data_IF_249073884803
#
_entry.id   IF_249073884803
#
_cell.length_a   1.000
_cell.length_b   1.000
_cell.length_c   1.000
_cell.angle_alpha   90.00
_cell.angle_beta   90.00
_cell.angle_gamma   90.00
#
_symmetry.space_group_name_H-M   'P 1'
#
loop_
_entity.id
_entity.type
_entity.pdbx_description
1 polymer ?
#
# COMPACT_ATOMS: atom_id res chain seq x y z
N UNK A 1 10.50 -0.03 -2.29
CA UNK A 1 9.22 -0.33 -2.12
C UNK A 1 8.62 -0.08 -0.72
N UNK A 2 7.50 0.22 -0.49
CA UNK A 2 7.14 0.72 0.56
C UNK A 2 5.06 0.22 0.85
N UNK A 3 4.72 -0.03 1.52
CA UNK A 3 3.60 -0.31 1.77
C UNK A 3 2.30 0.55 2.46
N UNK A 4 1.36 1.14 1.31
CA UNK A 4 0.40 2.03 1.27
C UNK A 4 -0.53 1.87 2.26
N UNK A 5 -1.32 2.20 3.36
CA UNK A 5 -2.64 2.33 3.11
C UNK A 5 -3.33 2.60 2.92
N UNK A 6 -4.80 2.95 2.49
CA UNK A 6 -5.68 3.82 2.03
C UNK A 6 -6.97 3.80 3.08
N UNK A 7 -7.42 4.70 3.30
CA UNK A 7 -8.72 4.62 3.91
C UNK A 7 -9.37 4.91 3.18
N UNK A 8 -10.67 3.97 3.03
CA UNK A 8 -12.37 4.02 2.41
C UNK A 8 -13.10 4.25 2.99
N UNK A 9 -13.69 4.74 2.57
CA UNK A 9 -14.94 5.56 3.06
C UNK A 9 -16.34 4.24 2.10
N UNK A 10 -17.42 4.22 2.50
CA UNK A 10 -18.76 3.16 1.82
C UNK A 10 -20.00 4.34 2.79
N UNK A 11 -19.93 5.02 1.07
CA UNK A 11 -21.48 5.83 1.55
C UNK A 11 -22.52 5.25 1.94
N UNK A 12 -22.73 3.91 1.35
CA UNK A 12 -24.04 3.03 1.50
C UNK A 12 -24.00 2.42 3.17
N UNK A 13 -23.00 2.07 3.79
CA UNK A 13 -22.87 1.52 5.10
C UNK A 13 -22.77 2.50 6.03
N UNK A 14 -21.94 3.82 5.72
CA UNK A 14 -21.19 4.75 6.78
C UNK A 14 -19.57 4.34 7.80
N UNK A 15 -19.79 2.91 6.79
CA UNK A 15 -18.03 1.84 7.33
C UNK A 15 -17.17 2.68 6.71
N UNK A 16 -16.04 2.78 7.52
CA UNK A 16 -14.91 3.17 6.80
C UNK A 16 -13.64 2.02 7.25
N UNK A 17 -13.15 1.75 5.97
CA UNK A 17 -12.12 0.42 6.63
C UNK A 17 -10.63 0.92 5.40
N UNK A 18 -9.89 0.47 5.87
CA UNK A 18 -8.35 0.53 5.49
C UNK A 18 -7.70 -0.60 4.18
N UNK A 19 -7.43 -0.75 3.69
CA UNK A 19 -6.90 -1.47 2.36
C UNK A 19 -5.35 -0.86 2.03
N UNK A 20 -4.59 -2.33 1.66
CA UNK A 20 -2.87 -1.78 1.50
C UNK A 20 -2.54 -2.34 0.60
N UNK A 21 -1.74 -1.43 -0.06
CA UNK A 21 -0.72 -2.12 -1.24
C UNK A 21 0.89 -1.59 -1.16
N UNK A 22 1.12 -2.65 -1.92
CA UNK A 22 3.15 -2.66 -1.99
C UNK A 22 2.96 -1.76 -3.53
N UNK A 23 4.27 -0.88 -3.14
CA UNK A 23 4.05 0.44 -4.08
C UNK A 23 5.94 0.86 -4.40
N UNK A 24 6.32 0.63 -5.18
CA UNK A 24 7.54 0.90 -5.79
C UNK A 24 7.65 2.70 -6.21
N UNK A 25 8.77 3.27 -6.20
CA UNK A 25 8.63 4.20 -6.19
C UNK A 25 9.48 4.30 -7.46
N UNK A 26 9.41 5.08 -8.70
CA UNK A 26 10.29 5.12 -9.66
C UNK A 26 10.74 6.56 -10.11
N UNK A 27 11.48 7.08 -10.91
CA UNK A 27 11.97 8.43 -11.69
C UNK A 27 11.64 8.08 -13.23
N UNK A 28 10.78 8.71 -14.03
CA UNK A 28 10.57 8.56 -14.84
C UNK A 28 10.56 10.14 -15.63
N UNK A 29 11.18 10.06 -16.69
CA UNK A 29 11.92 11.74 -17.40
C UNK A 29 12.04 12.62 -16.13
N UNK A 30 12.68 12.41 -14.77
CA UNK A 30 12.84 13.65 -14.16
C UNK A 30 11.68 13.64 -12.93
N UNK A 31 10.57 12.97 -13.04
CA UNK A 31 9.24 12.72 -12.10
C UNK A 31 9.61 11.68 -11.68
N UNK A 32 8.82 11.88 -10.08
CA UNK A 32 8.98 10.94 -9.00
C UNK A 32 7.29 10.60 -9.82
N UNK A 33 7.39 9.32 -10.23
CA UNK A 33 6.17 8.03 -9.80
C UNK A 33 5.87 7.21 -8.75
N UNK A 34 4.88 6.50 -8.93
CA UNK A 34 4.51 5.41 -7.77
C UNK A 34 3.89 4.28 -8.19
N UNK A 35 4.33 3.29 -8.60
CA UNK A 35 3.79 1.79 -8.91
C UNK A 35 3.15 0.69 -8.27
N UNK A 36 1.91 0.56 -8.56
CA UNK A 36 1.45 -0.50 -7.33
C UNK A 36 1.43 -2.16 -7.97
N UNK A 37 2.79 -2.43 -7.24
CA UNK A 37 2.90 -3.91 -7.60
C UNK A 37 2.15 -4.74 -6.79
N UNK A 38 1.58 -4.46 -6.16
CA UNK A 38 0.60 -5.98 -5.37
C UNK A 38 -0.64 -4.86 -4.62
N UNK A 39 -1.90 -5.68 -4.78
CA UNK A 39 -2.96 -5.28 -3.76
C UNK A 39 -3.34 -6.20 -2.78
N UNK A 40 -2.82 -5.53 -2.04
CA UNK A 40 -2.59 -6.56 -0.47
C UNK A 40 -3.94 -6.71 0.04
N UNK A 41 -4.85 -5.52 -0.14
CA UNK A 41 -5.92 -5.68 0.63
C UNK A 41 -6.67 -5.22 1.59
N UNK A 42 -8.05 -5.82 2.13
CA UNK A 42 -8.26 -5.23 3.04
C UNK A 42 -8.08 -5.81 4.78
N UNK A 43 -7.60 -7.44 4.24
CA UNK A 43 -7.33 -8.44 5.52
C UNK A 43 -5.80 -8.24 6.08
N UNK A 44 -5.50 -7.20 4.70
CA UNK A 44 -3.55 -7.55 5.52
C UNK A 44 -2.85 -6.73 7.08
N UNK A 45 -2.47 -7.88 7.72
CA UNK A 45 -3.29 -8.10 9.30
C UNK A 45 -0.78 -8.01 9.41
N UNK A 46 -0.18 -7.49 9.38
CA UNK A 46 1.24 -7.73 9.08
C UNK A 46 0.90 -6.25 10.00
N UNK A 47 1.98 -6.18 11.08
CA UNK A 47 1.93 -5.28 12.12
C UNK A 47 3.12 -3.89 11.19
N UNK A 48 2.57 -2.98 11.48
CA UNK A 48 3.30 -1.56 10.54
C UNK A 48 4.99 -1.62 11.15
N UNK A 49 5.27 -1.89 12.20
CA UNK A 49 6.62 -1.92 12.44
C UNK A 49 7.45 -2.71 11.22
N UNK A 50 6.81 -4.06 11.29
CA UNK A 50 6.99 -4.76 9.86
C UNK A 50 7.56 -4.67 8.35
N UNK A 51 6.76 -3.67 8.10
CA UNK A 51 6.41 -3.25 6.58
C UNK A 51 7.38 -2.85 6.35
N UNK A 52 8.22 -2.19 6.47
CA UNK A 52 9.80 -2.03 5.96
C UNK A 52 10.44 -3.55 5.69
N UNK A 53 10.39 -4.09 6.44
CA UNK A 53 11.04 -5.48 6.22
C UNK A 53 10.58 -6.49 5.27
N UNK A 54 9.12 -6.51 5.41
CA UNK A 54 8.23 -6.99 4.43
C UNK A 54 8.37 -6.50 2.90
N UNK A 55 8.49 -5.16 2.55
CA UNK A 55 8.20 -4.47 1.43
C UNK A 55 10.09 -4.97 0.62
N UNK A 56 10.84 -4.76 1.35
CA UNK A 56 12.11 -5.38 1.21
C UNK A 56 12.54 -6.58 0.94
N UNK A 57 12.16 -7.45 1.39
CA UNK A 57 11.87 -8.98 0.78
C UNK A 57 11.61 -9.16 -0.74
N UNK A 58 10.59 -8.69 -1.82
CA UNK A 58 10.41 -8.98 -2.85
C UNK A 58 11.40 -8.69 -3.46
N UNK A 59 12.20 -8.99 -4.08
CA UNK A 59 12.72 -8.79 -5.36
C UNK A 59 12.34 -9.11 -6.70
#
# INVERSE_FOLDING_TARGET
MFIRSTTVKTSASGKTYKTYRLVETERVAGKVKQRTLINLGRYFNVPKSDWQMLASRIE
#
